data_IF_899884921810
#
_entry.id   IF_899884921810
#
_cell.length_a   1.000
_cell.length_b   1.000
_cell.length_c   1.000
_cell.angle_alpha   90.00
_cell.angle_beta   90.00
_cell.angle_gamma   90.00
#
_symmetry.space_group_name_H-M   'P 1'
#
loop_
_entity.id
_entity.type
_entity.pdbx_description
1 polymer ?
#
# COMPACT_ATOMS: atom_id res chain seq x y z
N UNK A 1 -9.98 -13.19 -14.08
CA UNK A 1 -9.49 -13.27 -12.30
C UNK A 1 -9.57 -14.60 -12.05
N UNK A 2 -8.32 -15.24 -11.99
CA UNK A 2 -7.59 -16.40 -11.23
C UNK A 2 -7.59 -16.09 -10.09
N UNK A 3 -8.67 -16.20 -9.45
CA UNK A 3 -8.65 -15.87 -7.47
C UNK A 3 -8.69 -17.08 -6.87
N UNK A 4 -7.00 -17.25 -7.07
CA UNK A 4 -6.31 -18.31 -5.48
C UNK A 4 -7.33 -19.72 -5.18
N UNK A 5 -7.05 -20.55 -5.88
CA UNK A 5 -7.53 -21.64 -5.35
C UNK A 5 -6.32 -22.18 -4.16
N UNK A 6 -6.78 -22.07 -2.94
CA UNK A 6 -6.32 -21.93 -1.85
C UNK A 6 -7.48 -23.16 -1.09
N UNK A 7 -6.70 -24.16 -0.47
CA UNK A 7 -7.99 -25.06 0.81
C UNK A 7 -7.77 -24.20 1.98
N UNK A 8 -8.74 -24.21 2.60
CA UNK A 8 -8.47 -23.05 3.13
C UNK A 8 -9.08 -23.47 4.55
N UNK A 9 -8.29 -24.66 5.36
CA UNK A 9 -8.72 -25.24 6.40
C UNK A 9 -7.71 -25.16 7.42
N UNK A 10 -6.19 -24.90 7.40
CA UNK A 10 -5.42 -24.86 7.75
C UNK A 10 -4.74 -22.80 8.56
N UNK A 11 -5.19 -22.42 9.10
CA UNK A 11 -4.58 -21.01 9.45
C UNK A 11 -3.11 -20.61 9.37
N UNK A 12 -1.91 -21.71 8.66
CA UNK A 12 -0.90 -21.17 8.12
C UNK A 12 -0.93 -20.87 6.75
N UNK A 13 -1.83 -21.29 6.32
CA UNK A 13 -2.18 -21.13 4.64
C UNK A 13 -2.65 -19.76 4.79
N UNK A 14 -3.67 -19.87 5.56
CA UNK A 14 -4.65 -18.55 5.81
C UNK A 14 -3.33 -17.05 6.37
N UNK A 15 -2.71 -16.90 7.07
CA UNK A 15 -1.45 -16.18 6.91
C UNK A 15 -0.43 -15.75 5.74
N UNK A 16 -0.46 -16.95 5.29
CA UNK A 16 0.81 -16.94 3.74
C UNK A 16 0.13 -16.33 2.69
N UNK A 17 -0.87 -16.60 2.84
CA UNK A 17 -2.01 -15.71 2.12
C UNK A 17 -2.15 -13.98 2.40
N UNK A 18 -2.46 -14.03 3.84
CA UNK A 18 -2.19 -12.65 3.79
C UNK A 18 -0.62 -11.65 3.82
N UNK A 19 0.50 -12.66 4.33
CA UNK A 19 1.42 -12.52 3.79
C UNK A 19 1.87 -11.86 2.08
N UNK A 20 1.05 -13.09 1.18
CA UNK A 20 1.48 -12.85 -0.02
C UNK A 20 1.14 -11.02 -0.63
N UNK A 21 -0.71 -10.97 -0.13
CA UNK A 21 -1.48 -9.63 0.11
C UNK A 21 -0.06 -8.28 0.01
N UNK A 22 0.31 -8.52 1.75
CA UNK A 22 0.94 -7.58 2.07
C UNK A 22 2.53 -7.37 1.25
N UNK A 23 2.76 -8.09 0.78
CA UNK A 23 4.02 -8.45 -0.21
C UNK A 23 3.76 -7.44 -1.68
N UNK A 24 2.79 -7.97 -1.86
CA UNK A 24 1.91 -6.88 -3.40
C UNK A 24 1.79 -5.80 -3.02
N UNK A 25 1.28 -5.38 -1.63
CA UNK A 25 0.90 -4.07 -1.19
C UNK A 25 2.72 -3.16 -1.31
N UNK A 26 3.23 -4.10 -0.52
CA UNK A 26 5.01 -2.93 -0.73
C UNK A 26 5.00 -2.96 -2.11
N UNK A 27 5.43 -4.06 -3.00
CA UNK A 27 5.83 -4.04 -3.99
C UNK A 27 5.19 -2.63 -5.05
N UNK A 28 3.76 -2.99 -4.63
CA UNK A 28 3.32 -1.59 -5.46
C UNK A 28 3.82 0.14 -4.60
N UNK A 29 3.53 -0.55 -3.83
CA UNK A 29 4.02 1.16 -2.76
C UNK A 29 5.45 1.65 -3.42
N UNK A 30 6.27 0.66 -3.34
CA UNK A 30 8.02 0.90 -4.04
C UNK A 30 7.72 1.58 -5.11
N UNK A 31 7.04 0.58 -5.94
CA UNK A 31 6.82 1.12 -7.49
C UNK A 31 5.69 2.65 -7.70
N UNK A 32 5.03 3.03 -7.20
CA UNK A 32 4.54 4.36 -7.00
C UNK A 32 5.67 5.08 -6.15
N UNK A 33 5.96 5.34 -5.33
CA UNK A 33 7.49 5.89 -5.13
C UNK A 33 8.56 6.06 -5.75
N UNK A 34 8.79 4.82 -6.92
CA UNK A 34 9.62 5.62 -7.83
C UNK A 34 8.83 6.03 -9.04
N UNK A 35 7.97 6.01 -9.33
CA UNK A 35 6.89 6.85 -10.35
C UNK A 35 6.75 8.32 -9.34
N UNK A 36 6.19 8.26 -8.70
CA UNK A 36 6.33 10.20 -8.25
C UNK A 36 7.46 10.64 -7.99
N UNK A 37 8.48 9.78 -7.90
CA UNK A 37 10.29 10.67 -7.55
C UNK A 37 10.47 10.96 -9.19
N UNK A 38 9.89 9.94 -9.78
CA UNK A 38 10.25 10.10 -11.29
C UNK A 38 9.35 12.11 -12.00
N UNK A 39 8.38 12.49 -11.40
CA UNK A 39 8.04 13.43 -11.50
C UNK A 39 8.05 14.40 -11.38
N UNK A 40 9.29 14.26 -10.30
CA UNK A 40 9.77 15.36 -10.01
C UNK A 40 10.99 15.66 -10.62
N UNK A 41 11.65 14.55 -11.56
CA UNK A 41 12.61 14.31 -11.88
C UNK A 41 12.82 14.97 -13.49
N UNK A 42 11.47 14.69 -14.06
CA UNK A 42 11.25 15.18 -15.36
C UNK A 42 11.34 16.53 -15.77
N UNK A 43 11.45 17.40 -14.76
CA UNK A 43 11.41 18.83 -14.96
C UNK A 43 10.27 19.21 -14.57
N UNK A 44 10.58 20.24 -13.30
CA UNK A 44 9.85 21.05 -12.04
C UNK A 44 8.40 21.33 -13.24
N UNK A 45 7.50 20.99 -13.56
CA UNK A 45 6.08 21.75 -13.30
C UNK A 45 5.77 22.25 -12.51
N UNK A 46 6.12 23.66 -11.94
CA UNK A 46 6.10 24.15 -10.68
C UNK A 46 4.35 24.10 -9.90
N UNK A 47 3.26 24.09 -10.77
CA UNK A 47 1.92 23.07 -10.34
C UNK A 47 2.01 21.82 -9.46
N UNK A 48 2.59 20.98 -9.75
CA UNK A 48 2.92 19.69 -9.50
C UNK A 48 3.89 19.47 -8.21
N UNK A 49 4.59 19.98 -8.25
CA UNK A 49 6.38 19.50 -7.60
C UNK A 49 5.80 19.75 -6.26
N UNK A 50 5.00 20.66 -5.41
CA UNK A 50 4.44 20.61 -4.05
C UNK A 50 4.17 19.44 -3.99
N UNK A 51 2.94 18.96 -4.98
CA UNK A 51 2.08 17.68 -4.78
C UNK A 51 2.52 16.09 -4.36
N UNK A 52 3.95 16.33 -5.46
CA UNK A 52 5.39 14.96 -5.83
C UNK A 52 5.86 15.15 -4.23
N UNK A 53 6.13 15.90 -3.73
CA UNK A 53 7.16 16.05 -2.26
C UNK A 53 5.88 15.28 -1.72
N UNK A 54 5.33 16.16 -1.39
CA UNK A 54 3.81 15.58 -0.21
C UNK A 54 3.99 13.77 -0.35
N UNK A 55 3.74 13.63 -1.63
CA UNK A 55 3.33 12.21 -2.22
C UNK A 55 4.47 11.29 -2.32
N UNK A 56 5.69 11.53 -2.43
CA UNK A 56 6.58 10.63 -2.09
C UNK A 56 7.15 10.48 -0.54
N UNK A 57 7.10 11.84 0.08
CA UNK A 57 7.22 11.45 1.95
C UNK A 57 6.15 10.52 2.22
N UNK A 58 4.85 10.58 1.79
CA UNK A 58 3.66 9.42 2.02
C UNK A 58 3.72 8.39 1.70
N UNK A 59 3.96 7.94 0.66
CA UNK A 59 4.46 6.60 0.05
C UNK A 59 6.25 6.22 0.55
N UNK A 60 6.56 7.35 1.50
CA UNK A 60 7.99 6.38 1.68
C UNK A 60 7.60 6.38 3.39
N UNK A 61 6.49 7.06 3.84
CA UNK A 61 6.14 6.87 5.18
C UNK A 61 4.96 5.42 5.18
N UNK A 62 4.14 5.11 4.18
CA UNK A 62 3.30 3.93 3.59
C UNK A 62 4.21 2.31 3.51
N UNK A 63 5.66 2.84 3.00
CA UNK A 63 6.50 1.53 2.98
C UNK A 63 6.88 1.01 4.05
N UNK A 64 7.73 2.69 5.28
CA UNK A 64 7.95 1.80 6.32
C UNK A 64 6.86 1.26 7.54
N UNK A 65 5.42 1.34 6.72
CA UNK A 65 4.14 1.07 7.94
C UNK A 65 4.01 -0.47 7.13
N UNK A 66 4.40 -0.47 5.86
CA UNK A 66 4.00 -2.27 5.18
C UNK A 66 5.08 -2.96 5.32
N UNK A 67 6.66 -2.35 5.75
CA UNK A 67 7.64 -3.36 6.11
C UNK A 67 7.61 -3.68 7.48
N UNK A 68 7.19 -2.72 8.37
CA UNK A 68 6.91 -3.28 9.82
C UNK A 68 5.36 -4.15 10.08
N UNK A 69 4.33 -4.09 9.20
CA UNK A 69 3.81 -5.20 9.04
C UNK A 69 3.93 -6.61 8.59
N UNK A 70 5.01 -6.65 8.18
CA UNK A 70 5.59 -7.93 7.41
C UNK A 70 5.60 -9.04 9.10
N UNK A 71 7.22 -7.95 10.13
CA UNK A 71 7.10 -9.19 11.05
C UNK A 71 5.82 -9.19 12.00
N UNK A 72 5.26 -8.11 12.38
CA UNK A 72 4.17 -8.34 12.93
C UNK A 72 2.84 -9.55 12.67
N UNK A 73 2.92 -9.32 11.41
CA UNK A 73 2.07 -10.54 10.61
C UNK A 73 2.68 -12.35 10.98
N UNK A 74 3.92 -11.94 10.98
CA UNK A 74 4.70 -13.15 10.94
C UNK A 74 4.71 -14.05 12.24
N UNK A 75 4.40 -12.82 13.39
CA UNK A 75 4.53 -13.29 14.83
C UNK A 75 3.31 -13.26 15.26
N UNK A 76 2.13 -13.74 14.47
CA UNK A 76 0.43 -13.36 14.68
C UNK A 76 0.17 -12.06 15.73
N UNK A 77 1.10 -10.66 15.96
CA UNK A 77 0.29 -9.97 16.46
C UNK A 77 -0.25 -9.10 15.21
N UNK A 78 -1.58 -9.68 15.33
CA UNK A 78 -2.69 -8.95 14.32
C UNK A 78 -3.12 -7.93 14.40
N UNK A 79 -3.22 -7.25 15.20
CA UNK A 79 -3.65 -5.83 16.34
C UNK A 79 -2.94 -4.54 15.34
N UNK A 80 -1.48 -5.09 15.59
CA UNK A 80 0.11 -4.22 15.00
C UNK A 80 -0.39 -4.32 13.15
N UNK A 81 0.07 -6.13 12.80
CA UNK A 81 -0.23 -5.46 11.62
C UNK A 81 -1.33 -4.95 10.83
N UNK A 82 -2.71 -4.71 11.60
CA UNK A 82 -3.92 -4.69 11.17
C UNK A 82 -3.77 -2.60 10.81
N UNK A 83 -3.05 -2.29 12.15
CA UNK A 83 -2.85 -1.09 12.34
C UNK A 83 -2.21 -0.62 11.65
N UNK A 84 -0.57 -0.79 11.40
CA UNK A 84 0.55 -0.92 9.98
C UNK A 84 -0.01 -0.39 8.86
N UNK A 85 -0.86 -1.93 8.25
CA UNK A 85 -1.83 -1.90 6.95
C UNK A 85 -2.99 -0.46 6.92
N UNK A 86 -3.24 -0.39 7.69
CA UNK A 86 -4.30 1.31 8.25
C UNK A 86 -3.96 2.12 7.45
N UNK A 87 -2.57 2.23 8.27
CA UNK A 87 -1.81 3.40 8.17
C UNK A 87 -1.41 4.04 6.66
N UNK A 88 -0.74 2.52 6.14
CA UNK A 88 -0.47 3.54 4.73
C UNK A 88 -1.30 3.16 4.18
N UNK A 89 -2.76 2.60 4.38
CA UNK A 89 -3.80 3.14 3.13
C UNK A 89 -4.28 4.77 3.75
N UNK A 90 -3.65 5.33 4.37
CA UNK A 90 -4.03 6.50 4.88
C UNK A 90 -3.08 7.72 4.19
N UNK A 91 -1.72 7.01 4.40
CA UNK A 91 -0.55 7.85 3.45
C UNK A 91 -0.67 7.62 2.11
N UNK A 92 -1.45 6.53 1.31
CA UNK A 92 -1.72 6.51 0.58
C UNK A 92 -2.83 7.49 -0.25
N UNK A 93 -3.93 7.91 0.36
CA UNK A 93 -4.98 8.79 0.01
C UNK A 93 -4.25 9.83 0.53
N UNK A 94 -3.66 10.74 1.71
CA UNK A 94 -2.70 11.98 1.42
C UNK A 94 -1.94 11.87 -0.17
N UNK A 95 -1.43 11.34 -0.24
CA UNK A 95 -0.53 11.56 -1.59
C UNK A 95 -2.18 11.86 -3.18
N UNK A 96 -2.43 10.87 -2.61
CA UNK A 96 -4.39 11.17 -3.95
C UNK A 96 -5.17 11.96 -4.02
N UNK A 97 -4.91 12.62 -2.68
CA UNK A 97 -5.70 14.44 -2.01
C UNK A 97 -4.31 15.15 -2.74
N UNK A 98 -3.23 15.07 -2.01
CA UNK A 98 -2.25 15.98 -2.88
C UNK A 98 -2.30 16.56 -4.31
N UNK A 99 -2.77 15.54 -4.94
CA UNK A 99 -2.95 15.57 -6.46
C UNK A 99 -4.61 16.22 -6.84
N UNK A 100 -5.40 15.77 -6.01
CA UNK A 100 -6.93 16.86 -6.75
C UNK A 100 -6.88 17.82 -7.43
N UNK A 101 -7.36 17.74 -8.26
CA UNK A 101 -7.78 18.67 -9.44
C UNK A 101 -6.37 18.79 -10.24
N UNK A 102 -5.34 18.43 -9.84
CA UNK A 102 -4.22 17.72 -11.17
C UNK A 102 -4.52 16.65 -11.94
N UNK A 103 -3.79 17.09 -13.06
CA UNK A 103 -4.03 16.04 -14.16
C UNK A 103 -3.32 14.76 -14.18
N UNK A 104 -3.00 14.07 -13.27
CA UNK A 104 -2.78 12.42 -13.03
C UNK A 104 -3.48 11.46 -12.87
N UNK A 105 -4.07 10.87 -13.91
CA UNK A 105 -5.05 10.07 -13.56
C UNK A 105 -4.32 8.61 -13.14
N UNK A 106 -2.80 8.55 -13.98
CA UNK A 106 -1.64 7.25 -13.57
C UNK A 106 -2.08 7.28 -11.73
N UNK A 107 -1.56 8.61 -10.95
CA UNK A 107 -1.34 8.42 -9.47
C UNK A 107 -2.70 8.03 -9.48
N UNK A 108 -3.61 8.16 -9.35
CA UNK A 108 -4.86 8.21 -8.82
C UNK A 108 -5.35 6.17 -8.85
N UNK A 109 -5.22 5.72 -9.65
CA UNK A 109 -4.84 4.56 -9.85
C UNK A 109 -4.11 3.82 -9.46
N UNK A 110 -2.77 3.97 -8.93
CA UNK A 110 -2.13 3.86 -8.44
C UNK A 110 -2.06 3.65 -6.86
N UNK A 111 -2.76 4.70 -6.15
CA UNK A 111 -3.09 4.45 -4.78
C UNK A 111 -4.54 3.71 -4.67
N UNK A 112 -5.43 3.50 -5.42
CA UNK A 112 -6.77 3.15 -5.38
C UNK A 112 -6.16 1.40 -5.41
N UNK A 113 -5.36 0.84 -6.54
CA UNK A 113 -4.61 -0.20 -6.44
C UNK A 113 -3.71 -0.47 -4.74
N UNK A 114 -3.18 0.41 -4.28
CA UNK A 114 -2.48 0.02 -2.99
C UNK A 114 -3.33 -0.10 -2.13
N UNK A 115 -4.52 0.55 -1.95
CA UNK A 115 -5.67 0.49 -1.02
C UNK A 115 -6.66 -0.95 -0.73
N UNK A 116 -6.72 -0.94 -2.08
CA UNK A 116 -7.33 -2.43 -2.70
C UNK A 116 -6.40 -3.91 -1.88
N UNK A 117 -5.03 -3.96 -2.23
CA UNK A 117 -4.03 -4.54 -1.97
C UNK A 117 -4.00 -4.47 -0.11
N UNK A 118 -4.10 -3.50 0.58
CA UNK A 118 -4.39 -3.52 1.90
C UNK A 118 -5.32 -3.80 2.44
N UNK A 119 -6.30 -3.50 1.79
CA UNK A 119 -7.92 -3.99 2.59
C UNK A 119 -8.10 -5.57 1.85
N UNK A 120 -7.58 -6.08 0.99
CA UNK A 120 -7.31 -7.87 0.63
C UNK A 120 -6.63 -8.23 2.02
N UNK A 121 -5.78 -7.48 2.48
CA UNK A 121 -4.30 -8.07 3.50
C UNK A 121 -5.11 -8.13 4.88
N UNK A 122 -5.97 -6.89 5.46
CA UNK A 122 -6.79 -6.49 6.13
C UNK A 122 -8.29 -7.84 6.34
N UNK A 123 -8.84 -7.88 5.19
CA UNK A 123 -9.93 -8.77 5.30
C UNK A 123 -9.06 -10.09 5.48
N UNK A 124 -8.07 -10.42 5.01
CA UNK A 124 -7.26 -12.11 5.13
C UNK A 124 -7.01 -12.07 6.94
N UNK A 125 -6.82 -10.68 7.24
CA UNK A 125 -6.03 -11.08 8.81
C UNK A 125 -7.82 -11.38 9.85
N UNK A 126 -8.72 -10.58 9.44
CA UNK A 126 -10.09 -10.78 10.31
C UNK A 126 -10.69 -12.76 9.96
N UNK A 127 -9.56 -13.11 8.80
CA UNK A 127 -10.26 -14.75 9.09
C UNK A 127 -9.44 -15.64 9.73
N UNK A 128 -8.43 -14.79 10.50
CA UNK A 128 -7.26 -15.57 11.61
C UNK A 128 -7.38 -14.88 12.76
N UNK A 129 -8.06 -13.95 13.07
CA UNK A 129 -8.25 -13.19 14.39
C UNK A 129 -8.93 -13.54 14.99
#
# INVERSE_FOLDING_TARGET
MAALKSNPTNANAVVGLAAIALKKSLDNASDTYNFVMSLSKAGPDPSIEPSSDVCAESYSDALFKLVDAVPALSSRALSDANTLVSAAITYADKCKQSFEGKASNSLGNRNDYLNQLCTVTLDITKLIS
#
